data_IF_315997191347
#
_entry.id   IF_315997191347
#
_cell.length_a   1.000
_cell.length_b   1.000
_cell.length_c   1.000
_cell.angle_alpha   90.00
_cell.angle_beta   90.00
_cell.angle_gamma   90.00
#
_symmetry.space_group_name_H-M   'P 1'
#
loop_
_entity.id
_entity.type
_entity.pdbx_description
1 polymer ?
#
# COMPACT_ATOMS: atom_id res chain seq x y z
N UNK A 1 -2.92 26.28 -9.17
CA UNK A 1 -2.52 25.00 -8.46
C UNK A 1 -2.25 24.49 -7.29
N UNK A 2 -2.46 23.24 -7.17
CA UNK A 2 -3.25 22.77 -5.60
C UNK A 2 -1.67 22.16 -4.80
N UNK A 3 -1.72 23.02 -3.73
CA UNK A 3 -0.65 23.02 -2.96
C UNK A 3 -0.94 21.41 -2.08
N UNK A 4 -2.07 20.68 -2.68
CA UNK A 4 -2.89 19.95 -1.68
C UNK A 4 -1.35 18.79 -1.85
N UNK A 5 -0.41 18.38 -0.49
CA UNK A 5 -0.17 17.22 -0.40
C UNK A 5 -1.07 15.94 -0.28
N UNK A 6 -0.59 14.68 -0.43
CA UNK A 6 -1.05 13.31 -0.17
C UNK A 6 -1.29 13.38 1.26
N UNK A 7 -1.79 12.10 0.96
CA UNK A 7 -1.93 11.40 3.11
C UNK A 7 -0.95 10.10 2.44
N UNK A 8 -0.48 9.89 3.55
CA UNK A 8 0.36 8.46 3.91
C UNK A 8 -0.36 7.94 4.73
N UNK A 9 -0.94 6.80 5.04
CA UNK A 9 -1.70 5.78 5.49
C UNK A 9 -1.18 4.68 6.10
N UNK A 10 -0.64 4.12 7.02
CA UNK A 10 -0.27 2.86 7.49
C UNK A 10 -1.34 1.68 8.19
N UNK A 11 -1.82 0.92 7.48
CA UNK A 11 -2.77 -0.07 8.18
C UNK A 11 -2.22 -1.30 8.75
N UNK A 12 -2.00 -1.62 10.04
CA UNK A 12 -1.80 -2.93 10.54
C UNK A 12 -2.54 -3.67 10.86
N UNK A 13 -1.58 -4.85 10.84
CA UNK A 13 -3.28 -6.29 11.63
C UNK A 13 -2.18 -7.29 11.38
N UNK A 14 -2.16 -8.28 12.46
CA UNK A 14 -1.63 -9.87 12.21
C UNK A 14 -2.53 -10.84 11.22
N UNK A 15 -3.40 -10.37 10.86
CA UNK A 15 -4.46 -10.87 9.24
C UNK A 15 -4.46 -10.61 8.50
N UNK A 16 -3.70 -11.28 7.37
CA UNK A 16 -3.73 -10.56 5.95
C UNK A 16 -4.77 -10.18 5.42
N UNK A 17 -5.88 -11.01 5.20
CA UNK A 17 -7.07 -11.18 4.84
C UNK A 17 -7.34 -9.67 5.19
N UNK A 18 -7.54 -9.23 6.46
CA UNK A 18 -8.03 -7.92 7.31
C UNK A 18 -7.26 -6.80 6.16
N UNK A 19 -6.11 -7.09 5.99
CA UNK A 19 -5.26 -5.93 5.06
C UNK A 19 -5.81 -5.90 3.63
N UNK A 20 -6.00 -6.81 3.12
CA UNK A 20 -6.01 -7.14 1.83
C UNK A 20 -7.61 -6.49 1.71
N UNK A 21 -8.55 -6.70 2.62
CA UNK A 21 -9.98 -6.17 2.63
C UNK A 21 -10.08 -4.66 2.86
N UNK A 22 -9.10 -4.15 3.52
CA UNK A 22 -9.15 -3.20 3.77
C UNK A 22 -8.59 -2.21 2.65
N UNK A 23 -7.63 -2.31 2.03
CA UNK A 23 -6.70 -1.99 0.72
C UNK A 23 -7.82 -2.35 -0.29
N UNK A 24 -8.37 -3.13 -0.60
CA UNK A 24 -9.74 -3.49 -1.45
C UNK A 24 -10.86 -2.49 -1.42
N UNK A 25 -11.21 -2.51 -0.01
CA UNK A 25 -12.19 -0.98 0.32
C UNK A 25 -11.67 0.23 -0.19
N UNK A 26 -10.55 0.81 -0.14
CA UNK A 26 -9.92 1.66 -0.09
C UNK A 26 -10.19 1.98 -2.05
N UNK A 27 -9.99 0.81 -2.70
CA UNK A 27 -9.87 1.00 -4.22
C UNK A 27 -11.57 1.82 -4.55
N UNK A 28 -12.67 1.12 -4.08
CA UNK A 28 -13.87 1.50 -4.36
C UNK A 28 -14.37 2.72 -3.75
N UNK A 29 -13.91 3.18 -2.27
CA UNK A 29 -14.48 4.15 -1.71
C UNK A 29 -13.85 5.26 -2.18
N UNK A 30 -12.68 5.57 -2.55
CA UNK A 30 -12.36 7.40 -3.02
C UNK A 30 -12.71 7.66 -3.89
N UNK A 31 -13.51 6.92 -4.47
CA UNK A 31 -14.10 7.36 -5.73
C UNK A 31 -13.37 7.99 -7.13
N UNK A 32 -12.06 7.77 -7.06
CA UNK A 32 -11.24 8.11 -8.20
C UNK A 32 -11.38 6.74 -9.14
N UNK A 33 -10.97 7.13 -10.61
CA UNK A 33 -10.97 6.60 -11.81
C UNK A 33 -10.12 5.46 -11.39
N UNK A 34 -10.45 4.20 -12.30
CA UNK A 34 -9.25 3.42 -11.32
C UNK A 34 -8.01 3.09 -12.60
N UNK A 35 -8.25 3.90 -13.70
CA UNK A 35 -6.83 4.08 -14.12
C UNK A 35 -6.09 5.10 -13.42
N UNK A 36 -6.09 5.95 -12.18
CA UNK A 36 -6.04 6.85 -11.72
C UNK A 36 -4.52 6.14 -10.23
N UNK A 37 -5.19 4.80 -10.04
CA UNK A 37 -5.02 4.10 -9.31
C UNK A 37 -3.65 3.16 -9.65
N UNK A 38 -2.81 2.69 -8.37
CA UNK A 38 -2.30 1.76 -8.53
C UNK A 38 -1.93 0.75 -7.16
N UNK A 39 -2.21 -1.11 -7.64
CA UNK A 39 -2.08 -1.67 -6.52
C UNK A 39 -1.05 -2.29 -6.36
N UNK A 40 0.25 -2.52 -5.68
CA UNK A 40 1.63 -3.37 -5.47
C UNK A 40 1.14 -4.61 -4.26
N UNK A 41 1.21 -5.45 -4.57
CA UNK A 41 1.05 -6.52 -3.65
C UNK A 41 2.35 -6.94 -3.39
N UNK A 42 2.72 -8.10 -2.09
CA UNK A 42 3.70 -8.80 -2.18
C UNK A 42 3.64 -10.01 -3.11
N UNK A 43 5.00 -10.75 -3.64
CA UNK A 43 5.42 -11.65 -4.56
C UNK A 43 4.76 -12.61 -4.23
N UNK A 44 3.68 -13.47 -3.59
CA UNK A 44 3.30 -14.63 -2.92
C UNK A 44 2.09 -14.93 -4.15
N UNK A 45 1.67 -15.81 -3.84
CA UNK A 45 0.24 -16.25 -4.91
C UNK A 45 -0.93 -15.24 -5.25
N UNK A 46 -0.49 -14.49 -6.64
CA UNK A 46 -0.96 -13.54 -6.91
C UNK A 46 -2.00 -13.75 -8.22
N UNK A 47 -2.87 -13.90 -8.24
CA UNK A 47 -3.95 -13.76 -9.66
C UNK A 47 -4.32 -12.74 -10.12
N UNK A 48 -3.68 -11.40 -10.90
CA UNK A 48 -4.72 -10.35 -11.20
C UNK A 48 -6.37 -10.36 -11.92
N UNK A 49 -6.46 -12.13 -12.22
CA UNK A 49 -7.86 -12.13 -12.50
C UNK A 49 -8.87 -12.47 -11.29
N UNK A 50 -8.19 -13.15 -10.47
CA UNK A 50 -9.16 -13.31 -9.00
C UNK A 50 -9.20 -11.58 -8.15
N UNK A 51 -7.67 -10.72 -8.28
CA UNK A 51 -7.85 -10.23 -7.66
C UNK A 51 -9.01 -8.67 -8.48
N UNK A 52 -9.19 -8.75 -9.43
CA UNK A 52 -9.85 -8.24 -10.15
C UNK A 52 -11.37 -8.20 -9.74
N UNK A 53 -11.73 -9.84 -10.21
CA UNK A 53 -12.94 -10.34 -9.25
C UNK A 53 -13.54 -10.05 -7.89
N UNK A 54 -12.37 -10.02 -7.20
CA UNK A 54 -13.07 -9.76 -5.67
C UNK A 54 -13.14 -7.80 -5.55
N UNK A 55 -12.19 -7.29 -6.45
CA UNK A 55 -13.01 -5.64 -6.72
C UNK A 55 -14.28 -5.67 -7.21
N UNK A 56 -14.53 -6.59 -8.18
CA UNK A 56 -15.92 -6.32 -8.71
C UNK A 56 -17.22 -6.72 -7.60
N UNK A 57 -16.61 -7.68 -6.61
CA UNK A 57 -17.41 -8.03 -5.84
C UNK A 57 -17.70 -6.97 -4.55
N UNK A 58 -16.85 -6.58 -4.14
CA UNK A 58 -16.58 -5.35 -3.07
C UNK A 58 -17.44 -4.28 -3.80
N UNK A 59 -17.45 -3.87 -4.92
CA UNK A 59 -18.47 -2.89 -5.62
C UNK A 59 -19.42 -3.40 -5.39
N UNK A 60 -19.76 -4.54 -5.87
CA UNK A 60 -21.58 -4.69 -6.13
C UNK A 60 -21.84 -5.04 -4.25
N UNK A 61 -21.48 -5.08 -3.23
CA UNK A 61 -21.51 -5.18 -2.40
C UNK A 61 -21.40 -4.03 -1.64
N UNK A 62 -21.10 -2.75 -2.11
CA UNK A 62 -21.12 -1.69 -1.53
C UNK A 62 -22.49 -0.97 -2.89
N UNK A 63 -23.15 -1.62 -3.55
CA UNK A 63 -24.48 -1.18 -4.11
C UNK A 63 -24.12 -0.52 -5.32
N UNK A 64 -22.89 -0.15 -5.75
CA UNK A 64 -21.84 0.48 -7.01
C UNK A 64 -21.94 -0.58 -8.29
N UNK A 65 -21.50 -0.06 -9.36
CA UNK A 65 -21.66 -0.83 -10.42
C UNK A 65 -19.84 -0.04 -11.24
N UNK A 66 -19.26 -1.45 -11.53
CA UNK A 66 -18.00 -1.16 -12.18
C UNK A 66 -18.17 -1.99 -13.69
N UNK A 67 -17.66 -1.28 -14.91
CA UNK A 67 -17.47 -2.50 -16.05
C UNK A 67 -16.11 -3.11 -16.17
N UNK A 68 -16.60 -3.89 -16.50
CA UNK A 68 -14.89 -5.20 -16.91
C UNK A 68 -14.08 -4.04 -17.28
N UNK A 69 -14.07 -3.23 -18.24
CA UNK A 69 -13.61 -2.51 -19.14
C UNK A 69 -12.75 -1.55 -17.95
N UNK A 70 -13.70 -1.19 -17.40
CA UNK A 70 -12.96 -0.20 -15.82
C UNK A 70 -11.68 -0.69 -14.82
N UNK A 71 -12.24 -2.15 -14.60
CA UNK A 71 -11.44 -2.57 -13.75
C UNK A 71 -10.18 -3.30 -14.11
N UNK A 72 -10.45 -3.12 -15.92
CA UNK A 72 -9.23 -3.26 -16.57
C UNK A 72 -7.69 -2.23 -16.53
N UNK A 73 -8.23 -1.13 -16.02
CA UNK A 73 -8.08 -0.30 -16.00
C UNK A 73 -6.38 0.20 -14.82
N UNK A 74 -7.22 -0.43 -13.38
CA UNK A 74 -6.68 -0.48 -12.60
C UNK A 74 -5.20 -0.86 -12.70
N UNK A 75 -4.45 -0.42 -12.39
CA UNK A 75 -3.04 -0.87 -12.32
C UNK A 75 -2.63 -1.91 -11.36
N UNK A 76 -1.68 -2.91 -11.71
CA UNK A 76 -1.79 -4.32 -10.91
C UNK A 76 -0.34 -4.58 -10.66
N UNK A 77 0.44 -4.33 -10.17
CA UNK A 77 2.16 -4.27 -9.92
C UNK A 77 2.21 -5.52 -8.16
N UNK A 78 3.41 -6.12 -8.62
CA UNK A 78 3.97 -7.11 -7.75
C UNK A 78 5.41 -6.71 -6.96
N UNK A 79 5.84 -7.37 -6.41
CA UNK A 79 7.05 -6.63 -6.07
C UNK A 79 7.94 -8.05 -6.21
N UNK A 80 9.04 -7.87 -7.53
CA UNK A 80 9.94 -8.99 -7.67
C UNK A 80 10.34 -10.48 -6.98
N UNK A 81 10.63 -11.04 -7.06
CA UNK A 81 11.48 -12.05 -6.42
C UNK A 81 13.04 -11.82 -6.28
N UNK A 82 13.88 -11.61 -5.54
CA UNK A 82 15.08 -11.73 -5.18
C UNK A 82 15.46 -10.05 -5.09
N UNK A 83 14.10 -9.38 -5.16
CA UNK A 83 14.79 -7.56 -4.64
C UNK A 83 14.40 -7.74 -2.96
N UNK A 84 14.83 -6.53 -2.55
CA UNK A 84 14.37 -6.10 -1.20
C UNK A 84 13.29 -5.20 -1.69
N UNK A 85 12.39 -5.06 -0.49
CA UNK A 85 11.24 -4.16 -0.58
C UNK A 85 11.17 -2.44 -0.69
N UNK A 86 12.77 -1.79 -0.43
CA UNK A 86 13.40 -0.61 -0.77
C UNK A 86 13.79 -0.53 -1.87
N UNK A 87 14.74 -1.52 -2.46
CA UNK A 87 15.31 -1.69 -3.83
C UNK A 87 14.27 -1.36 -4.37
N UNK A 88 13.32 -2.36 -4.81
CA UNK A 88 11.95 -1.80 -5.71
C UNK A 88 11.19 -0.81 -5.82
N UNK A 89 10.90 -0.19 -4.22
CA UNK A 89 10.31 1.21 -4.34
C UNK A 89 11.29 2.17 -4.65
N UNK A 90 12.88 2.15 -5.17
CA UNK A 90 13.74 2.98 -5.16
C UNK A 90 13.15 3.01 -7.19
N UNK A 91 13.44 1.80 -7.47
CA UNK A 91 13.21 1.50 -9.07
C UNK A 91 11.77 1.81 -9.35
N UNK A 92 10.59 1.69 -8.67
CA UNK A 92 9.27 1.74 -9.29
C UNK A 92 8.75 3.34 -9.06
N UNK A 93 9.37 4.07 -7.92
CA UNK A 93 8.92 5.53 -7.54
C UNK A 93 8.62 6.32 -8.51
N UNK A 94 9.75 6.52 -10.04
CA UNK A 94 9.77 7.48 -10.70
C UNK A 94 8.22 7.20 -11.25
N UNK A 95 7.76 6.32 -11.40
CA UNK A 95 6.23 5.87 -12.09
C UNK A 95 5.10 6.36 -11.17
N UNK A 96 5.70 6.37 -9.82
CA UNK A 96 4.12 6.84 -8.50
C UNK A 96 3.50 8.30 -8.84
N UNK A 97 4.42 8.85 -9.90
CA UNK A 97 3.61 10.27 -10.12
C UNK A 97 2.48 10.43 -11.04
N UNK A 98 2.50 9.42 -11.78
CA UNK A 98 0.98 9.27 -12.48
C UNK A 98 -0.63 8.49 -12.16
N UNK A 99 -0.17 8.42 -10.42
CA UNK A 99 -1.28 8.16 -10.11
C UNK A 99 -2.09 9.00 -8.90
N UNK A 100 -3.09 8.92 -8.33
CA UNK A 100 -4.02 10.01 -7.52
C UNK A 100 -3.36 8.58 -6.28
N UNK A 101 -4.04 7.85 -6.54
CA UNK A 101 -4.23 6.96 -4.79
C UNK A 101 -3.06 5.45 -5.34
N UNK A 102 -2.61 5.05 -4.53
CA UNK A 102 -1.57 3.79 -4.52
C UNK A 102 -1.45 3.09 -3.07
N UNK A 103 -2.44 1.65 -3.62
CA UNK A 103 -2.02 1.02 -2.35
C UNK A 103 -0.81 0.04 -2.56
N UNK A 104 -0.21 -0.39 -1.14
CA UNK A 104 0.68 -1.08 -1.34
C UNK A 104 0.22 -1.81 -0.27
N UNK A 105 1.01 -3.13 -0.54
CA UNK A 105 0.68 -4.59 0.45
C UNK A 105 1.73 -5.17 0.30
N UNK A 106 2.79 -5.25 0.98
CA UNK A 106 4.04 -6.38 1.26
C UNK A 106 5.40 -5.79 1.81
N UNK A 107 5.30 -4.52 2.42
CA UNK A 107 6.17 -3.92 3.10
C UNK A 107 6.29 -4.81 4.88
N UNK A 108 5.61 -5.78 4.83
CA UNK A 108 5.44 -6.62 6.49
C UNK A 108 7.00 -7.30 6.25
N UNK A 109 7.08 -7.63 5.45
CA UNK A 109 8.61 -8.64 5.08
C UNK A 109 9.79 -7.99 6.16
N UNK A 110 9.66 -6.76 6.31
CA UNK A 110 10.66 -6.15 7.11
C UNK A 110 9.82 -6.26 8.32
N UNK A 111 8.58 -6.16 9.32
CA UNK A 111 8.64 -6.52 10.23
C UNK A 111 8.16 -7.59 11.25
N UNK A 112 8.36 -9.02 9.90
CA UNK A 112 7.79 -10.21 10.00
C UNK A 112 8.90 -10.92 10.37
N UNK A 113 10.27 -10.31 10.32
CA UNK A 113 11.59 -11.28 10.66
C UNK A 113 12.19 -10.68 11.99
N UNK A 114 11.37 -10.20 12.96
CA UNK A 114 11.58 -9.54 14.09
C UNK A 114 11.87 -10.45 15.00
N UNK A 115 12.92 -10.74 14.96
CA UNK A 115 13.34 -11.33 16.16
C UNK A 115 14.51 -10.32 16.87
N UNK A 116 14.47 -10.18 17.80
CA UNK A 116 14.81 -9.27 18.92
C UNK A 116 16.39 -8.06 18.25
N UNK A 117 16.63 -9.52 17.43
CA UNK A 117 18.64 -9.18 17.30
C UNK A 117 18.07 -8.34 15.73
N UNK A 118 16.77 -8.03 15.14
CA UNK A 118 16.79 -7.50 13.59
C UNK A 118 16.09 -6.30 13.70
N UNK A 119 15.45 -6.10 14.99
CA UNK A 119 14.38 -4.98 15.08
C UNK A 119 14.99 -3.58 14.29
N UNK A 120 16.46 -3.07 14.64
CA UNK A 120 16.87 -1.76 14.69
C UNK A 120 16.88 -1.92 13.03
N UNK A 121 17.37 -2.58 11.97
CA UNK A 121 17.89 -2.54 10.60
C UNK A 121 16.26 -2.52 10.42
N UNK A 122 15.56 -3.66 10.52
CA UNK A 122 14.13 -3.22 9.98
C UNK A 122 13.64 -2.10 10.20
N UNK A 123 13.64 -1.39 11.22
CA UNK A 123 13.23 -0.06 11.56
C UNK A 123 13.79 1.00 10.47
N UNK A 124 15.49 0.78 10.17
CA UNK A 124 15.77 1.35 9.83
C UNK A 124 15.42 1.62 7.98
N UNK A 125 15.17 0.09 7.81
CA UNK A 125 14.42 -0.15 6.34
C UNK A 125 12.98 0.42 6.36
N UNK A 126 12.32 0.12 7.11
CA UNK A 126 10.73 1.00 7.37
C UNK A 126 11.05 2.34 6.87
N UNK A 127 11.46 2.89 7.74
CA UNK A 127 11.89 4.53 8.04
C UNK A 127 12.65 4.91 6.36
N UNK A 128 13.48 4.06 5.86
CA UNK A 128 13.34 4.73 4.65
C UNK A 128 12.63 4.27 3.59
N UNK A 129 11.80 3.21 3.79
CA UNK A 129 10.61 3.05 2.64
C UNK A 129 9.22 4.22 2.71
N UNK A 130 9.40 4.47 4.13
CA UNK A 130 8.30 5.56 4.51
C UNK A 130 9.36 6.66 3.91
N UNK A 131 10.03 7.45 3.70
CA UNK A 131 10.25 8.64 3.61
C UNK A 131 10.33 9.11 2.17
N UNK A 132 10.91 7.01 1.54
CA UNK A 132 10.86 7.38 0.10
C UNK A 132 9.18 7.76 -0.31
N UNK A 133 8.14 7.05 0.29
CA UNK A 133 6.58 7.35 -0.28
C UNK A 133 6.44 8.44 0.34
N UNK A 134 6.68 8.90 1.39
CA UNK A 134 6.21 10.43 2.14
C UNK A 134 6.71 11.81 1.47
N UNK A 135 8.21 11.44 0.26
CA UNK A 135 8.16 12.21 -0.89
C UNK A 135 7.53 12.28 -1.43
N UNK A 136 6.87 10.95 -2.01
CA UNK A 136 5.66 10.77 -3.12
C UNK A 136 4.59 11.48 -3.00
N UNK A 137 4.03 11.36 -1.79
CA UNK A 137 2.72 12.27 -1.33
C UNK A 137 3.29 13.91 -1.13
N UNK A 138 4.12 14.06 -1.06
CA UNK A 138 4.10 15.69 -0.22
C UNK A 138 4.64 16.37 -2.52
N UNK A 139 5.12 15.63 -3.32
CA UNK A 139 5.63 16.29 -4.17
C UNK A 139 5.17 15.53 -5.21
N UNK A 140 3.91 14.66 -5.19
CA UNK A 140 2.94 14.70 -6.41
C UNK A 140 1.51 14.74 -5.66
N UNK A 141 1.35 15.00 -4.66
CA UNK A 141 -0.56 14.91 -4.06
C UNK A 141 -0.63 13.74 -4.64
N UNK A 142 0.25 12.22 -3.91
CA UNK A 142 -0.51 11.27 -4.26
C UNK A 142 -0.97 10.93 -3.43
N UNK A 143 -1.89 10.20 -3.05
CA UNK A 143 -2.41 9.35 -1.40
C UNK A 143 -1.50 8.06 -1.16
N UNK A 144 -1.11 8.16 -0.10
CA UNK A 144 -0.54 6.48 -0.33
C UNK A 144 -1.08 5.85 0.85
N UNK A 145 -1.54 4.56 0.74
CA UNK A 145 -1.89 3.85 1.62
C UNK A 145 -0.95 2.47 1.55
N UNK A 146 -0.55 2.31 2.46
CA UNK A 146 0.21 0.97 3.14
C UNK A 146 -0.44 -0.13 3.88
N UNK A 147 -0.67 -1.36 3.48
CA UNK A 147 -1.06 -2.48 4.33
C UNK A 147 0.10 -3.44 4.78
N UNK A 148 0.49 -3.51 6.56
CA UNK A 148 1.38 -3.75 6.89
C UNK A 148 1.00 -5.16 7.14
N UNK A 149 1.51 -6.65 7.50
CA UNK A 149 1.13 -7.98 8.12
C UNK A 149 2.31 -7.99 9.28
N UNK A 150 1.37 -8.12 10.21
CA UNK A 150 2.98 -7.73 11.38
C UNK A 150 1.57 -7.75 12.84
N UNK A 151 3.08 -8.61 13.67
CA UNK A 151 2.65 -8.92 14.89
C UNK A 151 3.20 -7.99 15.64
N UNK A 152 3.86 -6.94 14.88
CA UNK A 152 3.98 -6.13 16.19
C UNK A 152 3.02 -4.77 16.65
N UNK A 153 3.57 -4.40 17.99
CA UNK A 153 2.83 -3.36 18.85
C UNK A 153 2.80 -2.43 17.80
N UNK A 154 1.55 -1.08 17.79
CA UNK A 154 1.91 0.16 17.15
C UNK A 154 3.15 1.00 17.66
N UNK A 155 3.75 0.47 18.71
CA UNK A 155 4.65 1.13 19.57
C UNK A 155 5.66 0.77 18.56
N UNK A 156 6.16 -0.40 18.00
CA UNK A 156 7.08 -0.25 17.45
C UNK A 156 7.21 0.46 15.67
N UNK A 157 6.28 1.08 15.62
CA UNK A 157 6.03 2.32 14.07
C UNK A 157 5.63 3.25 14.73
N UNK A 158 5.96 3.93 16.27
CA UNK A 158 5.93 5.36 16.77
C UNK A 158 7.18 6.23 16.15
N UNK A 159 8.54 5.71 16.27
CA UNK A 159 9.90 6.07 15.89
C UNK A 159 9.42 6.17 13.91
N UNK A 160 8.72 6.29 13.39
CA UNK A 160 7.55 6.79 12.03
C UNK A 160 6.62 7.27 11.86
N UNK A 161 6.70 7.97 12.89
CA UNK A 161 5.34 8.61 12.73
C UNK A 161 5.59 10.31 12.19
N UNK A 162 7.00 10.52 11.98
CA UNK A 162 7.21 11.66 11.22
C UNK A 162 6.94 11.48 9.92
N UNK A 163 6.65 10.55 9.30
CA UNK A 163 6.56 10.15 7.92
C UNK A 163 5.01 9.82 7.90
N UNK A 164 4.13 9.34 8.77
CA UNK A 164 2.88 9.02 8.85
C UNK A 164 1.52 9.98 9.12
N UNK A 165 0.79 10.55 8.34
CA UNK A 165 -0.21 10.99 8.10
C UNK A 165 -1.46 10.46 9.53
N UNK A 166 -1.67 8.87 9.37
CA UNK A 166 -2.80 8.09 10.19
C UNK A 166 -1.55 6.61 10.03
N UNK A 167 -1.94 6.25 11.76
CA UNK A 167 -1.55 4.99 11.81
C UNK A 167 -2.88 4.60 12.31
N UNK A 168 -3.13 3.32 11.59
CA UNK A 168 -4.23 2.56 11.56
C UNK A 168 -4.24 0.95 12.11
N UNK A 169 -4.99 0.79 13.33
CA UNK A 169 -4.86 -0.92 13.93
C UNK A 169 -6.53 -1.25 13.55
N UNK A 170 -6.46 -2.27 12.36
CA UNK A 170 -7.17 -3.03 11.99
C UNK A 170 -7.74 -4.49 12.88
#
# INVERSE_FOLDING_TARGET
>A
MSDKKGRLNLYLSSDRNAITDKLTDLVVDTGYNLKDMLYICDGGRYSPMEFRYNIKDKFRSKGKTVLTSELEELELQRFGYGFSTLEELEYKIGNFASYRSIMLKGIHCLATRSKVTQNAQDCLILSSCLMLLRSVADNFGTNVHIGVVTFETPSFFEQQKTYIDNLITL
#
